data_IF_157029029100
#
_entry.id   IF_157029029100
#
_cell.length_a   1.000
_cell.length_b   1.000
_cell.length_c   1.000
_cell.angle_alpha   90.00
_cell.angle_beta   90.00
_cell.angle_gamma   90.00
#
_symmetry.space_group_name_H-M   'P 1'
#
loop_
_entity.id
_entity.type
_entity.pdbx_description
1 polymer ?
#
# COMPACT_ATOMS: atom_id res chain seq x y z
N UNK A 1 10.38 9.61 6.55
CA UNK A 1 10.46 9.09 8.21
C UNK A 1 11.75 9.99 8.75
N UNK A 2 12.79 9.72 8.05
CA UNK A 2 13.77 10.94 8.27
C UNK A 2 13.75 11.96 7.95
N UNK A 3 12.69 12.69 7.53
CA UNK A 3 12.30 14.40 7.59
C UNK A 3 11.34 14.40 8.75
N UNK A 4 10.65 14.05 9.52
CA UNK A 4 9.55 13.83 10.02
C UNK A 4 10.60 14.07 11.10
N UNK A 5 11.83 13.06 11.66
CA UNK A 5 12.38 12.76 12.85
C UNK A 5 13.24 14.26 12.50
N UNK A 6 13.81 15.05 11.68
CA UNK A 6 14.66 15.85 11.89
C UNK A 6 13.69 17.60 11.84
N UNK A 7 12.41 17.51 11.82
CA UNK A 7 11.40 18.34 12.14
C UNK A 7 11.06 18.45 13.36
N UNK A 8 10.68 17.10 13.99
CA UNK A 8 10.08 16.90 15.32
C UNK A 8 10.73 16.18 16.26
N UNK A 9 11.59 17.34 16.98
CA UNK A 9 12.24 16.62 18.34
C UNK A 9 11.73 15.57 19.35
N UNK A 10 10.47 15.47 19.15
CA UNK A 10 9.55 14.33 19.71
C UNK A 10 9.51 12.99 18.83
N UNK A 11 9.96 13.18 17.90
CA UNK A 11 10.59 11.91 16.74
C UNK A 11 11.64 11.40 16.46
N UNK A 12 11.58 9.98 16.89
CA UNK A 12 13.03 9.67 16.60
C UNK A 12 12.63 8.54 15.93
N UNK A 13 13.68 8.57 14.51
CA UNK A 13 13.30 7.14 14.01
C UNK A 13 14.89 6.17 14.01
N UNK A 14 14.57 5.11 13.41
CA UNK A 14 15.47 4.38 13.74
C UNK A 14 15.65 3.15 12.53
N UNK A 15 16.06 3.13 11.59
CA UNK A 15 16.10 1.82 10.47
C UNK A 15 17.16 1.24 10.42
N UNK A 16 17.00 -0.22 10.50
CA UNK A 16 17.59 -1.62 10.51
C UNK A 16 17.15 -2.12 8.95
N UNK A 17 18.22 -2.62 8.68
CA UNK A 17 18.53 -3.13 7.10
C UNK A 17 18.83 -4.41 7.54
N UNK A 18 18.18 -5.94 7.00
CA UNK A 18 18.94 -6.81 6.46
C UNK A 18 19.90 -7.36 5.65
N UNK A 19 19.48 -6.35 4.46
CA UNK A 19 20.56 -6.91 3.38
C UNK A 19 20.68 -5.60 2.80
N UNK A 20 21.28 -5.16 1.65
CA UNK A 20 21.89 -3.97 0.81
C UNK A 20 20.90 -4.19 -0.76
N UNK A 21 20.68 -3.22 -1.06
CA UNK A 21 21.08 -3.16 -2.80
C UNK A 21 22.20 -3.68 -3.46
N UNK A 22 22.60 -4.00 -4.42
CA UNK A 22 23.82 -3.77 -5.66
C UNK A 22 24.93 -2.49 -5.16
N UNK A 23 23.74 -1.72 -5.26
CA UNK A 23 24.55 -0.23 -5.38
C UNK A 23 24.09 0.70 -4.25
N UNK A 24 23.94 0.05 -2.68
CA UNK A 24 23.52 0.80 -1.67
C UNK A 24 24.75 -0.07 0.03
N UNK A 25 24.96 1.69 0.04
CA UNK A 25 25.98 1.67 1.02
C UNK A 25 25.36 1.67 2.23
N UNK A 26 24.33 1.00 2.89
CA UNK A 26 23.90 1.09 4.07
C UNK A 26 24.98 0.93 5.70
N UNK A 27 25.19 1.90 6.23
CA UNK A 27 25.85 1.94 7.21
C UNK A 27 25.86 1.31 8.77
N UNK A 28 24.05 1.81 8.88
CA UNK A 28 23.66 2.17 10.20
C UNK A 28 23.70 0.15 10.96
N UNK A 29 22.30 0.61 11.61
CA UNK A 29 21.92 -0.86 11.90
C UNK A 29 21.57 -1.96 11.21
N UNK A 30 21.85 -3.19 11.58
CA UNK A 30 22.17 -4.15 10.43
C UNK A 30 21.11 -6.10 10.92
N UNK A 31 20.26 -6.21 10.24
CA UNK A 31 20.37 -7.53 10.74
C UNK A 31 18.13 -7.48 10.72
N UNK A 32 18.13 -8.59 11.53
CA UNK A 32 16.54 -8.53 12.12
C UNK A 32 16.37 -7.74 13.39
N UNK A 33 15.68 -7.08 13.69
CA UNK A 33 15.06 -6.43 15.42
C UNK A 33 15.59 -7.52 16.41
N UNK A 34 16.44 -7.23 17.25
CA UNK A 34 16.69 -7.87 18.03
C UNK A 34 16.86 -6.97 19.41
N UNK A 35 16.83 -7.93 20.42
CA UNK A 35 17.28 -6.94 21.70
C UNK A 35 18.35 -6.23 21.62
N UNK A 36 19.33 -6.33 21.39
CA UNK A 36 20.98 -5.44 21.39
C UNK A 36 20.61 -4.30 20.49
N UNK A 37 19.59 -4.13 19.63
CA UNK A 37 19.57 -3.29 18.82
C UNK A 37 18.48 -2.64 19.08
N UNK A 38 17.42 -2.87 19.69
CA UNK A 38 16.22 -2.38 20.30
C UNK A 38 17.13 -1.09 21.99
N UNK A 39 18.07 -1.93 22.41
CA UNK A 39 18.56 -1.48 23.58
C UNK A 39 19.17 -0.27 23.00
N UNK A 40 20.22 -0.96 22.01
CA UNK A 40 21.33 0.71 21.43
C UNK A 40 20.30 1.65 20.98
N UNK A 41 18.97 1.70 20.36
CA UNK A 41 18.29 2.56 19.82
C UNK A 41 17.38 3.29 21.15
N UNK A 42 16.69 2.95 22.05
CA UNK A 42 15.73 3.20 23.02
C UNK A 42 16.08 2.59 24.57
N UNK A 43 17.12 2.82 25.16
CA UNK A 43 17.53 2.56 26.23
C UNK A 43 16.47 2.12 27.14
N UNK A 44 15.65 3.00 27.32
CA UNK A 44 14.33 2.76 28.41
C UNK A 44 12.94 2.19 27.74
N UNK A 45 13.76 1.09 26.69
CA UNK A 45 12.19 0.42 25.76
C UNK A 45 11.39 -0.59 27.07
N UNK A 46 12.08 -1.00 28.10
CA UNK A 46 11.16 -1.46 29.08
C UNK A 46 9.89 -1.01 29.77
N UNK A 47 10.39 0.81 29.60
CA UNK A 47 9.26 1.62 30.40
C UNK A 47 8.20 2.00 29.63
N UNK A 48 8.53 1.64 28.33
CA UNK A 48 7.50 2.15 27.21
C UNK A 48 6.45 1.37 26.52
N UNK A 49 5.75 1.60 25.55
CA UNK A 49 4.67 0.90 25.30
C UNK A 49 5.05 0.63 23.49
N UNK A 50 4.67 -0.88 23.32
CA UNK A 50 5.29 -1.19 22.21
C UNK A 50 4.09 -1.64 20.89
N UNK A 51 3.82 -0.83 20.47
CA UNK A 51 3.11 -1.04 18.74
C UNK A 51 3.87 -1.58 17.62
N UNK A 52 3.37 -3.30 17.35
CA UNK A 52 4.43 -3.76 16.01
C UNK A 52 3.06 -3.63 15.31
N UNK A 53 3.13 -3.60 14.13
CA UNK A 53 2.76 -4.00 12.95
C UNK A 53 4.16 -4.54 11.90
N UNK A 54 3.31 -5.59 11.15
CA UNK A 54 3.86 -6.03 10.03
C UNK A 54 3.71 -7.48 9.40
N UNK A 55 4.63 -8.74 8.66
CA UNK A 55 4.15 -9.95 8.47
C UNK A 55 3.92 -10.41 9.89
N UNK A 56 3.05 -11.85 9.83
CA UNK A 56 2.83 -12.34 11.12
C UNK A 56 4.19 -12.97 11.58
N UNK A 57 5.34 -13.79 10.51
CA UNK A 57 6.23 -14.00 11.15
C UNK A 57 7.42 -13.15 11.86
N UNK A 58 7.43 -11.88 11.29
CA UNK A 58 7.88 -10.33 12.26
C UNK A 58 7.21 -10.44 13.54
N UNK A 59 6.04 -10.47 13.76
CA UNK A 59 5.26 -9.69 14.72
C UNK A 59 4.97 -11.31 15.80
N UNK A 60 5.70 -12.06 15.56
CA UNK A 60 6.02 -13.54 16.53
C UNK A 60 6.78 -13.49 17.12
N UNK A 61 8.18 -13.32 16.20
CA UNK A 61 9.51 -12.71 16.22
C UNK A 61 9.97 -11.84 17.49
N UNK A 62 8.83 -10.24 17.01
CA UNK A 62 8.99 -9.45 18.17
C UNK A 62 8.45 -9.65 19.36
N UNK A 63 7.53 -10.64 19.65
CA UNK A 63 6.81 -10.74 20.48
C UNK A 63 7.09 -11.74 21.44
N UNK A 64 8.23 -12.80 20.71
CA UNK A 64 9.23 -13.89 21.48
C UNK A 64 10.10 -12.77 22.18
N UNK A 65 10.81 -12.10 21.59
CA UNK A 65 12.04 -11.31 21.79
C UNK A 65 11.20 -10.39 23.16
N UNK A 66 10.25 -9.86 23.15
CA UNK A 66 10.30 -9.03 24.26
C UNK A 66 9.38 -9.68 25.46
N UNK A 67 9.02 -10.74 24.97
CA UNK A 67 8.52 -12.01 26.37
C UNK A 67 9.66 -12.33 26.80
N UNK A 68 10.92 -12.94 26.19
CA UNK A 68 11.79 -13.77 26.61
C UNK A 68 12.78 -12.66 27.60
N UNK A 69 12.87 -11.53 26.74
CA UNK A 69 13.47 -10.15 27.92
C UNK A 69 12.61 -9.75 29.06
N UNK A 70 11.55 -10.75 29.35
CA UNK A 70 10.93 -10.20 30.87
C UNK A 70 9.85 -8.62 30.32
N UNK A 71 9.51 -8.56 29.06
CA UNK A 71 9.00 -7.13 29.41
C UNK A 71 7.44 -7.09 29.38
N UNK A 72 6.63 -6.43 29.96
CA UNK A 72 5.48 -6.31 30.60
C UNK A 72 4.26 -5.94 29.30
N UNK A 73 4.00 -7.31 28.59
CA UNK A 73 3.09 -7.37 27.53
C UNK A 73 1.79 -6.91 27.93
N UNK A 74 1.44 -6.13 28.67
CA UNK A 74 0.16 -5.68 28.90
C UNK A 74 0.82 -4.12 28.22
N UNK A 75 1.32 -3.82 27.58
CA UNK A 75 1.95 -2.94 26.83
C UNK A 75 2.57 -2.94 25.90
N UNK A 76 2.07 -4.07 25.16
CA UNK A 76 2.40 -4.65 24.09
C UNK A 76 1.43 -4.56 23.33
N UNK A 77 1.28 -4.19 22.16
CA UNK A 77 -0.18 -4.17 21.11
C UNK A 77 0.38 -4.12 19.72
N UNK A 78 -0.03 -5.10 18.77
CA UNK A 78 -0.29 -5.57 17.67
C UNK A 78 -1.73 -5.06 17.08
N UNK A 79 -1.40 -4.72 15.54
CA UNK A 79 -2.27 -4.69 14.37
C UNK A 79 -1.59 -5.18 13.15
N UNK A 80 -2.24 -6.80 12.72
CA UNK A 80 -2.10 -7.05 11.75
C UNK A 80 -2.57 -6.55 10.50
N UNK A 81 -2.39 -6.16 9.32
CA UNK A 81 -2.69 -5.96 7.71
C UNK A 81 -2.71 -7.34 7.71
N UNK A 82 -2.25 -8.73 7.85
CA UNK A 82 -2.27 -10.06 7.14
C UNK A 82 -3.27 -10.75 7.33
N UNK A 83 -4.33 -11.35 6.63
CA UNK A 83 -5.38 -11.93 6.70
C UNK A 83 -5.10 -13.30 7.03
N UNK A 84 -4.05 -13.74 6.72
CA UNK A 84 -4.01 -15.19 6.58
C UNK A 84 -4.72 -16.36 7.40
N UNK A 85 -5.16 -15.56 8.69
CA UNK A 85 -6.29 -16.15 9.90
C UNK A 85 -7.78 -16.08 9.72
N UNK A 86 -8.15 -15.74 8.64
CA UNK A 86 -9.63 -15.65 7.59
C UNK A 86 -10.46 -17.67 7.82
N UNK A 87 -11.26 -17.66 7.75
CA UNK A 87 -11.53 -18.64 6.96
C UNK A 87 -10.61 -19.09 5.63
N UNK A 88 -10.75 -20.39 5.29
CA UNK A 88 -9.93 -20.80 4.09
C UNK A 88 -10.60 -20.46 2.89
N UNK A 89 -11.69 -19.67 2.58
CA UNK A 89 -12.02 -19.01 1.09
C UNK A 89 -11.68 -18.01 1.27
N UNK A 90 -11.53 -16.96 2.35
CA UNK A 90 -10.92 -15.80 2.82
C UNK A 90 -9.72 -15.49 2.37
N UNK A 91 -9.05 -16.59 2.73
CA UNK A 91 -7.31 -16.81 2.48
C UNK A 91 -7.16 -17.36 1.31
N UNK A 92 -7.82 -17.70 0.33
CA UNK A 92 -8.23 -18.24 -1.25
C UNK A 92 -8.12 -16.79 -1.79
N UNK A 93 -9.26 -15.64 -1.50
CA UNK A 93 -9.00 -14.48 -1.79
C UNK A 93 -8.05 -13.41 -1.86
N UNK A 94 -7.23 -13.60 -0.26
CA UNK A 94 -6.22 -13.02 -0.48
C UNK A 94 -4.51 -13.20 -0.46
N UNK A 95 -4.56 -14.75 -1.09
CA UNK A 95 -3.35 -15.02 -1.91
C UNK A 95 -3.59 -14.68 -3.00
N UNK A 96 -4.98 -14.84 -3.69
CA UNK A 96 -5.26 -14.20 -5.16
C UNK A 96 -5.13 -12.80 -5.31
N UNK A 97 -5.12 -12.22 -4.11
CA UNK A 97 -4.82 -10.48 -3.99
C UNK A 97 -3.25 -10.00 -4.15
N UNK A 98 -2.79 -11.21 -2.97
CA UNK A 98 -1.38 -10.90 -3.23
C UNK A 98 -0.11 -11.41 -4.14
N UNK A 99 -1.11 -12.25 -5.06
CA UNK A 99 -0.47 -12.73 -5.84
C UNK A 99 -0.45 -12.14 -7.29
N UNK A 100 -2.07 -11.42 -7.46
CA UNK A 100 -1.93 -10.37 -8.54
C UNK A 100 -1.43 -8.82 -8.17
N UNK A 101 -0.65 -9.04 -6.89
CA UNK A 101 0.27 -8.19 -6.67
C UNK A 101 1.72 -8.55 -6.88
N UNK A 102 1.97 -9.43 -6.79
CA UNK A 102 3.77 -10.01 -7.44
C UNK A 102 3.83 -10.22 -8.21
N UNK A 103 3.04 -11.16 -9.46
CA UNK A 103 3.40 -11.70 -10.63
C UNK A 103 3.75 -10.46 -11.55
N UNK A 104 4.99 -10.61 -11.94
CA UNK A 104 5.69 -10.61 -12.71
C UNK A 104 6.43 -11.76 -13.40
N UNK A 105 6.05 -12.14 -14.87
CA UNK A 105 6.08 -13.33 -15.46
C UNK A 105 5.37 -14.28 -15.13
N UNK A 106 4.34 -14.71 -15.92
CA UNK A 106 3.71 -16.22 -15.92
C UNK A 106 2.79 -16.81 -16.82
N UNK A 107 2.25 -16.19 -18.21
CA UNK A 107 1.46 -16.85 -18.43
C UNK A 107 -0.29 -16.24 -18.03
N UNK A 108 -0.63 -15.01 -18.70
CA UNK A 108 -1.84 -14.78 -18.43
C UNK A 108 -2.90 -15.34 -19.19
N UNK A 109 -4.10 -15.25 -18.10
CA UNK A 109 -5.25 -15.23 -18.86
C UNK A 109 -5.95 -13.61 -19.42
N UNK A 110 -6.59 -14.73 -20.85
CA UNK A 110 -7.16 -13.43 -21.86
C UNK A 110 -8.20 -12.62 -20.92
N UNK A 111 -7.82 -11.59 -20.40
CA UNK A 111 -8.05 -10.25 -19.40
C UNK A 111 -8.17 -9.29 -20.88
N UNK A 112 -9.43 -8.47 -21.04
CA UNK A 112 -9.96 -7.76 -22.06
C UNK A 112 -8.79 -6.58 -21.64
N UNK A 113 -8.57 -5.73 -22.05
CA UNK A 113 -7.04 -4.50 -22.21
C UNK A 113 -8.12 -3.26 -22.75
N UNK A 114 -8.10 -2.23 -22.02
CA UNK A 114 -8.48 -1.17 -22.38
C UNK A 114 -7.61 0.19 -22.50
N UNK A 115 -7.53 1.14 -23.97
CA UNK A 115 -6.86 2.07 -23.97
C UNK A 115 -7.46 2.97 -23.11
N UNK A 116 -6.47 3.48 -22.00
CA UNK A 116 -6.62 4.90 -21.58
C UNK A 116 -5.64 6.17 -21.62
N UNK A 117 -6.14 7.32 -22.18
CA UNK A 117 -5.47 8.13 -22.45
C UNK A 117 -5.50 9.52 -21.67
N UNK A 118 -4.87 9.95 -21.18
CA UNK A 118 -4.81 11.24 -20.29
C UNK A 118 -4.36 12.63 -21.35
N UNK A 119 -5.79 13.08 -21.39
CA UNK A 119 -5.85 14.39 -22.78
C UNK A 119 -4.73 15.52 -22.25
N UNK A 120 -4.41 16.13 -20.99
CA UNK A 120 -3.28 17.02 -21.26
C UNK A 120 -1.97 16.57 -20.80
N UNK A 121 -2.11 14.89 -20.69
CA UNK A 121 -0.29 15.40 -20.69
C UNK A 121 0.10 13.79 -21.58
N UNK A 122 -0.95 13.77 -22.65
CA UNK A 122 -0.85 12.91 -23.77
C UNK A 122 -0.03 12.08 -23.58
N UNK A 123 -0.22 11.13 -22.44
CA UNK A 123 0.09 10.07 -21.91
C UNK A 123 -1.01 8.79 -22.35
N UNK A 124 -0.52 7.70 -22.73
CA UNK A 124 -2.03 6.36 -22.84
C UNK A 124 -1.12 5.17 -22.22
N UNK A 125 -1.65 4.35 -21.36
CA UNK A 125 -1.33 3.24 -21.01
C UNK A 125 -2.39 2.02 -21.12
N UNK A 126 -2.31 0.68 -21.30
CA UNK A 126 -3.43 0.24 -21.32
C UNK A 126 -3.79 -0.82 -19.84
N UNK A 127 -5.33 -0.58 -19.59
CA UNK A 127 -5.70 -0.80 -18.34
C UNK A 127 -6.50 -2.60 -18.25
N UNK A 128 -5.99 -3.28 -17.95
CA UNK A 128 -6.90 -4.97 -17.77
C UNK A 128 -8.30 -4.18 -17.31
N UNK A 129 -9.42 -4.85 -17.64
CA UNK A 129 -11.12 -4.69 -17.22
C UNK A 129 -10.77 -5.10 -15.63
N UNK A 130 -10.05 -5.98 -15.31
CA UNK A 130 -9.85 -6.29 -13.52
C UNK A 130 -8.74 -5.79 -12.66
N UNK A 131 -8.51 -4.49 -13.41
CA UNK A 131 -7.61 -3.44 -12.60
C UNK A 131 -8.09 -2.21 -12.21
N UNK A 132 -7.77 -1.46 -11.72
CA UNK A 132 -8.17 -0.14 -11.35
C UNK A 132 -6.97 0.68 -12.28
N UNK A 133 -7.88 1.95 -12.65
CA UNK A 133 -7.09 3.34 -14.00
C UNK A 133 -6.10 3.21 -12.31
N UNK A 134 -5.91 3.41 -11.47
CA UNK A 134 -5.10 4.16 -10.63
C UNK A 134 -3.92 3.17 -11.00
N UNK A 135 -4.08 2.02 -10.53
CA UNK A 135 -2.74 0.44 -10.24
C UNK A 135 -2.38 0.15 -11.94
N UNK A 136 -3.11 0.74 -12.74
CA UNK A 136 -2.36 0.60 -14.25
C UNK A 136 -1.36 1.57 -14.30
N UNK A 137 -2.10 2.78 -14.14
CA UNK A 137 -1.20 3.95 -14.23
C UNK A 137 0.08 4.27 -13.34
N UNK A 138 -0.08 3.57 -12.02
CA UNK A 138 1.12 3.46 -11.16
C UNK A 138 2.03 2.18 -12.10
N UNK A 139 1.46 1.43 -12.83
CA UNK A 139 2.73 -0.07 -13.68
C UNK A 139 2.94 0.61 -14.38
N UNK A 140 2.52 1.86 -15.35
CA UNK A 140 2.94 2.36 -16.63
C UNK A 140 3.79 3.97 -16.00
N UNK A 141 3.95 3.40 -14.96
CA UNK A 141 5.21 4.73 -14.38
C UNK A 141 4.03 6.44 -14.40
N UNK A 142 2.93 6.45 -14.33
CA UNK A 142 2.03 7.66 -13.84
C UNK A 142 1.54 8.08 -12.56
N UNK A 143 2.53 9.04 -11.84
CA UNK A 143 2.24 9.61 -11.04
C UNK A 143 0.52 10.08 -10.95
N UNK A 144 -0.45 9.92 -10.29
CA UNK A 144 -1.61 9.96 -10.17
C UNK A 144 -1.56 10.67 -8.66
N UNK A 145 -2.30 11.51 -8.50
CA UNK A 145 -2.93 11.91 -6.95
C UNK A 145 -3.80 11.53 -6.26
N UNK A 146 -3.20 10.60 -5.48
CA UNK A 146 -4.41 9.28 -4.60
C UNK A 146 -3.95 9.63 -2.93
N UNK A 147 -4.77 9.06 -2.27
CA UNK A 147 -4.24 9.14 -0.75
C UNK A 147 -4.95 7.93 -0.14
N UNK A 148 -6.51 8.02 0.30
CA UNK A 148 -6.49 6.56 0.42
C UNK A 148 -6.63 5.54 -0.31
N UNK A 149 -6.56 5.56 -1.41
CA UNK A 149 -6.67 4.59 -2.71
C UNK A 149 -8.19 3.40 -2.67
N UNK A 150 -9.17 3.71 -2.15
CA UNK A 150 -10.29 3.10 -1.44
C UNK A 150 -11.64 3.52 -2.04
N UNK A 151 -12.14 4.92 -2.40
CA UNK A 151 -12.46 5.42 -2.94
C UNK A 151 -13.39 6.58 -1.92
N UNK A 152 -12.73 6.80 -0.62
CA UNK A 152 -12.90 7.28 0.24
C UNK A 152 -12.89 9.50 0.56
N UNK A 153 -11.90 9.22 0.39
CA UNK A 153 -11.27 10.92 -0.04
C UNK A 153 -11.44 11.72 -1.14
N UNK A 154 -11.77 11.14 -2.65
CA UNK A 154 -12.33 11.99 -3.70
C UNK A 154 -11.07 12.87 -4.19
N UNK A 155 -9.16 12.73 -3.63
CA UNK A 155 -8.26 13.14 -4.22
C UNK A 155 -8.02 12.55 -5.79
N UNK A 156 -8.25 10.85 -5.83
CA UNK A 156 -8.22 10.77 -7.24
C UNK A 156 -9.18 10.96 -7.98
N UNK A 157 -10.32 12.08 -7.72
CA UNK A 157 -10.99 12.44 -8.64
C UNK A 157 -10.67 13.23 -9.68
N UNK A 158 -11.42 12.55 -11.64
CA UNK A 158 -11.03 12.61 -12.70
C UNK A 158 -12.24 12.84 -13.98
N UNK A 159 -11.90 13.58 -14.92
CA UNK A 159 -13.67 13.71 -15.55
C UNK A 159 -13.15 13.11 -16.35
N UNK A 160 -13.88 11.87 -16.63
CA UNK A 160 -13.81 11.38 -18.03
C UNK A 160 -14.68 11.79 -19.19
N UNK A 161 -13.77 12.05 -20.50
CA UNK A 161 -14.27 12.47 -21.38
C UNK A 161 -15.07 11.91 -22.34
N UNK A 162 -14.69 10.53 -22.13
CA UNK A 162 -14.63 9.34 -23.51
C UNK A 162 -15.23 7.99 -22.90
N UNK A 163 -15.93 7.57 -23.26
CA UNK A 163 -15.87 5.95 -22.51
C UNK A 163 -16.18 5.94 -21.21
N UNK A 164 -16.90 4.64 -20.61
CA UNK A 164 -17.14 4.22 -19.53
C UNK A 164 -16.75 3.55 -18.48
N UNK A 165 -16.68 3.70 -17.00
CA UNK A 165 -16.01 2.86 -15.70
C UNK A 165 -17.20 2.35 -15.36
N UNK A 166 -16.92 1.12 -14.15
CA UNK A 166 -17.40 0.66 -13.42
C UNK A 166 -16.81 0.98 -12.72
N UNK A 167 -17.41 1.65 -11.42
CA UNK A 167 -16.67 2.55 -10.29
C UNK A 167 -17.73 1.94 -9.02
N UNK A 168 -17.01 1.49 -7.83
CA UNK A 168 -17.55 1.21 -6.49
C UNK A 168 -16.71 2.13 -5.29
N UNK A 169 -17.36 2.61 -5.06
CA UNK A 169 -16.65 3.92 -3.83
C UNK A 169 -17.57 4.26 -2.76
N UNK A 170 -16.64 4.63 -2.11
CA UNK A 170 -16.98 4.43 -0.70
C UNK A 170 -17.89 5.62 0.11
N UNK A 171 -18.21 6.54 -0.88
CA UNK A 171 -18.92 7.68 -0.73
C UNK A 171 -17.94 9.33 -1.03
N UNK A 172 -16.83 8.45 -1.63
CA UNK A 172 -15.34 9.86 -2.14
C UNK A 172 -16.28 10.76 -2.87
N UNK A 173 -17.60 10.30 -3.74
CA UNK A 173 -17.84 11.16 -5.21
C UNK A 173 -19.21 11.29 -4.88
N UNK A 174 -20.18 12.95 -5.05
CA UNK A 174 -21.64 12.58 -4.94
C UNK A 174 -21.80 12.30 -6.33
N UNK A 175 -23.29 11.93 -6.47
CA UNK A 175 -23.77 11.36 -7.29
C UNK A 175 -23.99 12.51 -8.81
N UNK A 176 -24.33 14.16 -8.21
CA UNK A 176 -24.23 15.07 -8.93
C UNK A 176 -22.67 15.37 -9.62
N UNK A 177 -21.42 14.53 -8.83
CA UNK A 177 -20.20 14.79 -9.76
C UNK A 177 -20.05 13.55 -10.78
N UNK A 178 -20.79 12.77 -10.39
CA UNK A 178 -21.18 11.28 -11.50
C UNK A 178 -21.68 11.49 -12.75
N UNK A 179 -22.52 12.30 -12.63
CA UNK A 179 -23.52 12.65 -13.29
C UNK A 179 -23.00 13.57 -14.65
N UNK A 180 -22.07 14.45 -13.93
CA UNK A 180 -21.05 15.63 -14.74
C UNK A 180 -19.79 14.60 -15.36
N UNK A 181 -19.60 13.50 -14.80
CA UNK A 181 -18.68 12.30 -16.17
C UNK A 181 -17.63 12.78 -14.91
N UNK A 182 -17.76 12.57 -14.16
CA UNK A 182 -16.06 12.59 -12.78
C UNK A 182 -16.09 11.04 -11.95
N UNK A 183 -15.28 10.84 -12.15
CA UNK A 183 -14.62 9.67 -11.66
C UNK A 183 -13.75 9.57 -10.40
N UNK A 184 -13.14 8.43 -9.96
CA UNK A 184 -12.55 8.09 -9.10
C UNK A 184 -11.61 7.18 -9.53
N UNK A 185 -10.26 7.41 -10.39
CA UNK A 185 -9.94 6.66 -10.69
C UNK A 185 -8.75 5.18 -10.35
N UNK A 186 -9.01 5.66 -8.39
CA UNK A 186 -8.57 4.51 -7.68
C UNK A 186 -9.54 3.50 -7.01
N UNK A 187 -10.78 3.69 -7.71
CA UNK A 187 -12.16 2.34 -7.87
C UNK A 187 -12.90 2.57 -8.82
N UNK A 188 -12.41 2.94 -10.08
CA UNK A 188 -12.65 2.35 -11.39
C UNK A 188 -12.39 1.82 -12.22
N UNK A 189 -12.69 0.56 -12.80
CA UNK A 189 -12.39 -0.18 -13.75
C UNK A 189 -13.14 0.47 -15.00
N UNK A 190 -12.17 0.18 -16.61
CA UNK A 190 -12.69 0.61 -17.25
C UNK A 190 -13.89 -0.48 -18.27
N UNK A 191 -14.42 -0.34 -18.85
CA UNK A 191 -15.45 -1.02 -19.61
C UNK A 191 -15.72 -0.67 -20.96
N UNK A 192 -14.83 0.69 -21.27
CA UNK A 192 -14.51 0.89 -22.62
C UNK A 192 -13.17 1.61 -22.65
N UNK A 193 -12.96 1.70 -23.79
CA UNK A 193 -11.54 2.52 -23.94
C UNK A 193 -12.03 4.15 -23.79
N UNK A 194 -10.84 4.95 -22.72
CA UNK A 194 -11.37 6.01 -22.00
C UNK A 194 -10.41 7.21 -22.34
N UNK A 195 -10.50 8.40 -22.14
CA UNK A 195 -10.13 9.32 -22.69
C UNK A 195 -10.45 10.46 -21.27
N UNK A 196 -9.61 10.48 -19.98
CA UNK A 196 -9.80 11.25 -18.94
C UNK A 196 -8.73 12.60 -19.34
N UNK A 197 -9.86 13.56 -19.07
CA UNK A 197 -9.11 14.92 -18.72
C UNK A 197 -8.60 15.39 -17.41
N UNK A 198 -6.99 15.04 -17.60
CA UNK A 198 -6.54 15.20 -16.29
C UNK A 198 -4.84 15.56 -16.69
#
# INVERSE_FOLDING_TARGET
LETMARLDPAFRFHAVCESDGPDEAWTGLRGRLSLDILAQAVPDWAEREVFVCGPRPYMDAVRAMLRDAGFDMARHHEESFDFGALPEADKQAVVEASRALDTDAGAAPTVRTFRVEFAKTRRVLDCPEDATILDAARKAGIRLPSSCAKGLCGTCKSKVVKGTVAMTHAGGIRQREIDAGMALLCCSKPTSDLVIER
#
